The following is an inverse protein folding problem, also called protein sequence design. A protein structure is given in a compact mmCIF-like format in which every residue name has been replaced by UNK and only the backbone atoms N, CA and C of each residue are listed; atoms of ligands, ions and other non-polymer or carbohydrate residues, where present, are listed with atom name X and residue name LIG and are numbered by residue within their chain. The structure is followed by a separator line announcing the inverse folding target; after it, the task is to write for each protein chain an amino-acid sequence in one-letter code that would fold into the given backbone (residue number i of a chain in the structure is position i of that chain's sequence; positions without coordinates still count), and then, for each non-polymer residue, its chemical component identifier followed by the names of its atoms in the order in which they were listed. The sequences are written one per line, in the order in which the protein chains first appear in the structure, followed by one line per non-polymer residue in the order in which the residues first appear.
data_IF_162082395735
#
_entry.id   IF_162082395735
#
_cell.length_a   1.000
_cell.length_b   1.000
_cell.length_c   1.000
_cell.angle_alpha   90.00
_cell.angle_beta   90.00
_cell.angle_gamma   90.00
#
_symmetry.space_group_name_H-M   'P 1'
#
loop_
_entity.id
_entity.type
_entity.pdbx_description
1 polymer ?
#
# COMPACT_ATOMS: atom_id res chain seq x y z
N UNK A 1 6.14 -19.38 40.58
CA UNK A 1 6.33 -19.70 39.25
C UNK A 1 5.88 -18.64 38.65
N UNK A 2 6.93 -18.25 37.88
CA UNK A 2 5.83 -16.64 36.95
C UNK A 2 5.74 -17.15 35.42
N UNK A 3 4.86 -17.12 34.80
CA UNK A 3 4.39 -17.24 33.85
C UNK A 3 5.23 -16.05 32.90
N UNK A 4 5.74 -16.20 31.63
CA UNK A 4 6.98 -15.00 31.07
C UNK A 4 5.77 -15.36 29.91
N UNK A 5 5.19 -14.14 29.91
CA UNK A 5 4.99 -13.76 28.42
C UNK A 5 5.67 -13.76 27.16
N UNK A 6 5.02 -14.09 25.83
CA UNK A 6 5.49 -14.22 25.00
C UNK A 6 6.05 -12.94 24.08
N UNK A 7 7.17 -12.14 24.41
CA UNK A 7 7.12 -11.31 23.54
C UNK A 7 6.98 -11.05 21.96
N UNK A 8 6.07 -12.08 21.20
CA UNK A 8 5.82 -12.65 19.67
C UNK A 8 4.90 -11.54 19.27
N UNK A 9 4.42 -10.65 19.98
CA UNK A 9 3.26 -9.54 19.60
C UNK A 9 3.76 -8.69 19.01
N UNK A 10 4.99 -8.07 19.51
CA UNK A 10 5.58 -6.80 19.11
C UNK A 10 6.39 -6.38 17.36
N UNK A 11 6.81 -7.94 17.28
CA UNK A 11 7.66 -7.94 16.06
C UNK A 11 6.61 -8.08 14.70
N UNK A 12 5.89 -7.97 14.73
CA UNK A 12 4.50 -8.53 13.79
C UNK A 12 4.13 -6.99 13.32
N UNK A 13 3.98 -5.75 14.19
CA UNK A 13 3.68 -4.37 13.82
C UNK A 13 4.57 -3.85 13.82
N UNK A 14 5.98 -3.61 14.55
CA UNK A 14 7.25 -3.24 13.93
C UNK A 14 8.12 -3.20 12.65
N UNK A 15 7.56 -4.17 12.11
CA UNK A 15 8.29 -4.61 10.62
C UNK A 15 7.81 -4.05 9.77
N UNK A 16 6.45 -3.98 9.96
CA UNK A 16 5.41 -3.44 8.63
C UNK A 16 5.75 -1.66 8.93
N UNK A 17 5.68 -1.13 10.08
CA UNK A 17 6.19 0.38 10.45
C UNK A 17 7.11 0.85 10.26
N UNK A 18 8.14 0.29 10.17
CA UNK A 18 9.40 -0.03 9.83
C UNK A 18 10.33 0.35 8.39
N UNK A 19 9.28 -0.71 7.56
CA UNK A 19 9.06 -0.94 6.05
C UNK A 19 8.49 0.14 5.87
N UNK A 20 7.21 0.10 5.76
CA UNK A 20 6.44 1.76 5.75
C UNK A 20 7.58 3.28 5.78
N UNK A 21 7.94 3.31 6.83
CA UNK A 21 8.88 4.35 7.41
C UNK A 21 9.92 4.51 6.44
N UNK A 22 10.44 3.34 6.02
CA UNK A 22 11.85 3.12 4.94
C UNK A 22 11.02 4.04 3.97
N UNK A 23 9.94 3.23 3.13
CA UNK A 23 9.37 3.74 2.16
C UNK A 23 8.95 5.18 1.65
N UNK A 24 8.65 5.31 3.04
CA UNK A 24 8.03 6.82 3.19
C UNK A 24 9.24 8.15 3.26
N UNK A 25 10.21 7.58 3.80
CA UNK A 25 11.96 8.07 3.87
C UNK A 25 12.62 8.01 2.42
N UNK A 26 12.54 7.28 1.16
CA UNK A 26 12.95 7.10 0.04
C UNK A 26 12.27 7.72 -1.18
N UNK A 27 10.66 7.98 -1.06
CA UNK A 27 9.83 8.59 -1.78
C UNK A 27 10.63 10.13 -2.14
N UNK A 28 11.54 10.36 -2.37
CA UNK A 28 12.15 11.65 -2.99
C UNK A 28 10.97 12.25 -4.09
N UNK A 29 9.71 11.29 -4.55
CA UNK A 29 8.74 11.92 -5.51
C UNK A 29 7.12 11.64 -4.60
N UNK A 30 6.69 13.45 -4.56
CA UNK A 30 5.13 13.21 -4.14
C UNK A 30 4.40 12.50 -4.28
N UNK A 31 4.53 12.00 -5.63
CA UNK A 31 3.72 10.27 -6.04
C UNK A 31 3.81 9.60 -5.92
N UNK A 32 4.51 9.03 -5.52
CA UNK A 32 5.00 7.90 -4.49
C UNK A 32 4.47 7.91 -3.24
N UNK A 33 4.29 9.21 -2.66
CA UNK A 33 4.18 8.85 -1.39
C UNK A 33 2.82 9.03 -1.07
N UNK A 34 2.15 9.74 -2.15
CA UNK A 34 0.66 9.41 -2.60
C UNK A 34 0.03 8.48 -2.98
N UNK A 35 0.67 7.95 -3.86
CA UNK A 35 0.27 6.56 -4.31
C UNK A 35 0.52 5.12 -3.05
N UNK A 36 1.42 5.26 -2.58
CA UNK A 36 1.51 4.49 -1.26
C UNK A 36 0.77 4.80 -0.12
N UNK A 37 0.24 6.12 -0.24
CA UNK A 37 -1.23 6.90 1.28
C UNK A 37 -2.19 6.08 0.78
N UNK A 38 -2.29 6.33 -0.70
CA UNK A 38 -3.83 5.41 -1.13
C UNK A 38 -3.70 4.27 -0.98
N UNK A 39 -2.47 3.19 -0.78
CA UNK A 39 -2.52 1.79 -1.04
C UNK A 39 -3.04 1.45 0.31
N UNK A 40 -2.25 2.21 1.55
CA UNK A 40 -2.14 2.05 2.93
C UNK A 40 -4.06 2.45 3.31
N UNK A 41 -4.09 3.60 2.88
CA UNK A 41 -5.81 4.28 3.51
C UNK A 41 -6.74 3.25 2.54
N UNK A 42 -6.76 2.63 1.47
CA UNK A 42 -7.59 1.40 0.82
C UNK A 42 -8.34 0.09 1.39
N UNK A 43 -7.56 -0.16 2.27
CA UNK A 43 -7.76 -1.37 3.36
C UNK A 43 -8.68 -0.95 4.35
N UNK A 44 -8.71 0.30 5.14
CA UNK A 44 -9.93 0.78 5.92
C UNK A 44 -11.04 1.54 5.28
N UNK A 45 -10.59 1.98 3.91
CA UNK A 45 -11.71 2.99 3.09
C UNK A 45 -12.85 1.54 2.94
N UNK A 46 -12.25 0.77 2.05
CA UNK A 46 -12.47 -0.48 1.71
C UNK A 46 -13.69 -1.58 2.69
N UNK A 47 -12.94 -1.88 3.72
CA UNK A 47 -13.50 -2.91 4.55
C UNK A 47 -14.46 -2.44 6.07
N UNK A 48 -13.82 -0.19 5.76
CA UNK A 48 -14.63 0.25 7.20
C UNK A 48 -15.61 0.54 6.39
N UNK A 49 -16.28 1.15 4.66
CA UNK A 49 -17.64 0.96 4.16
C UNK A 49 -18.35 0.13 4.27
N UNK A 50 -17.74 -0.79 4.20
CA UNK A 50 -18.59 -2.03 4.48
C UNK A 50 -19.08 -2.58 5.69
N UNK A 51 -18.40 -2.36 6.05
CA UNK A 51 -18.47 -2.42 7.93
C UNK A 51 -19.67 -1.58 8.32
N UNK A 52 -19.53 0.05 8.47
CA UNK A 52 -20.12 0.94 8.04
C UNK A 52 -21.52 1.06 7.42
N UNK A 53 -21.73 0.09 6.30
CA UNK A 53 -23.10 0.37 5.46
C UNK A 53 -23.40 -0.86 6.08
N UNK A 54 -22.80 -1.80 6.47
CA UNK A 54 -24.01 -2.80 7.18
C UNK A 54 -24.09 -2.94 8.39
N UNK A 55 -23.70 -2.18 9.23
CA UNK A 55 -24.23 -1.30 10.67
C UNK A 55 -25.27 -0.45 10.24
N UNK A 56 -25.17 0.15 9.56
CA UNK A 56 -26.16 1.10 9.14
C UNK A 56 -27.37 0.82 8.58
N UNK A 57 -27.38 -0.06 7.86
CA UNK A 57 -28.38 -1.01 7.25
C UNK A 57 -29.21 -1.70 8.52
N UNK A 58 -28.29 -2.50 9.19
CA UNK A 58 -28.83 -3.39 10.31
C UNK A 58 -29.73 -2.24 11.38
N UNK A 59 -29.19 -1.19 11.27
CA UNK A 59 -29.67 -0.44 12.43
C UNK A 59 -30.97 0.36 11.97
N UNK A 60 -31.44 0.74 10.67
CA UNK A 60 -32.57 1.52 9.67
C UNK A 60 -33.09 0.22 9.17
N UNK A 61 -33.06 -1.19 9.04
CA UNK A 61 -33.51 -1.88 8.34
C UNK A 61 -33.62 -1.37 6.78
N UNK A 62 -32.78 -0.78 6.12
CA UNK A 62 -32.97 -0.17 5.20
C UNK A 62 -31.87 -0.24 4.20
N UNK A 63 -32.30 -1.48 2.93
CA UNK A 63 -31.11 -1.71 2.02
C UNK A 63 -30.51 -1.09 1.53
N UNK A 64 -30.73 0.16 1.48
CA UNK A 64 -30.06 1.40 0.71
C UNK A 64 -28.56 1.61 1.47
N UNK A 65 -28.70 1.11 2.98
CA UNK A 65 -27.02 1.74 2.86
C UNK A 65 -26.15 0.34 2.82
N UNK A 66 -26.71 -0.96 2.61
CA UNK A 66 -25.93 -1.79 1.87
C UNK A 66 -25.23 -1.32 0.39
N UNK A 67 -26.16 -0.83 0.09
CA UNK A 67 -25.68 -0.62 -1.47
C UNK A 67 -24.49 0.87 -1.46
N UNK A 68 -24.57 1.73 -0.26
CA UNK A 68 -23.88 2.81 0.20
C UNK A 68 -22.22 2.29 0.56
N UNK A 69 -22.54 1.00 1.74
CA UNK A 69 -21.27 0.20 1.89
C UNK A 69 -20.25 -0.41 0.44
N UNK A 70 -21.48 -0.86 -0.33
CA UNK A 70 -20.54 -2.07 -1.56
C UNK A 70 -20.42 -0.92 -2.85
N UNK A 71 -20.81 0.58 -2.83
CA UNK A 71 -20.50 1.37 -3.49
C UNK A 71 -18.86 2.01 -3.00
N UNK A 72 -18.91 2.08 -1.06
CA UNK A 72 -17.73 2.87 -0.52
C UNK A 72 -16.67 1.60 -1.33
N UNK A 73 -16.98 0.12 -1.16
CA UNK A 73 -15.61 -0.98 -1.63
C UNK A 73 -15.49 -0.85 -2.91
N UNK A 74 -16.40 -0.62 -3.69
CA UNK A 74 -16.10 -0.70 -5.12
C UNK A 74 -15.23 0.98 -5.81
N UNK A 75 -15.22 1.85 -4.85
CA UNK A 75 -14.54 3.01 -4.62
C UNK A 75 -12.89 2.48 -4.49
N UNK A 76 -13.09 1.64 -3.39
CA UNK A 76 -11.77 1.43 -2.71
C UNK A 76 -10.38 0.57 -4.05
N UNK A 77 -11.55 -0.07 -4.55
CA UNK A 77 -10.76 -0.90 -5.99
C UNK A 77 -10.21 0.46 -7.08
N UNK A 78 -11.21 1.62 -7.21
CA UNK A 78 -10.40 2.73 -7.97
C UNK A 78 -9.04 3.27 -7.39
N UNK A 79 -8.88 3.38 -5.92
CA UNK A 79 -7.51 3.90 -5.09
C UNK A 79 -7.02 3.09 -5.05
N UNK A 80 -6.99 1.76 -5.39
CA UNK A 80 -6.08 0.53 -5.60
C UNK A 80 -5.55 0.56 -6.69
N UNK A 81 -6.09 0.63 -7.68
CA UNK A 81 -6.01 0.70 -9.49
C UNK A 81 -5.28 2.33 -9.48
N UNK A 82 -5.88 3.38 -9.02
CA UNK A 82 -4.79 4.45 -8.86
C UNK A 82 -3.78 4.78 -8.11
N UNK A 83 -3.67 3.90 -6.81
CA UNK A 83 -2.21 4.09 -6.12
C UNK A 83 -1.29 3.48 -6.72
N UNK A 84 -1.76 1.90 -7.17
CA UNK A 84 -0.61 0.91 -7.61
C UNK A 84 -0.28 1.57 -9.03
N UNK A 85 -1.12 2.09 -9.70
CA UNK A 85 -0.65 2.91 -10.87
C UNK A 85 0.38 3.60 -10.87
N UNK A 86 0.57 4.89 -9.84
CA UNK A 86 1.24 6.10 -9.15
C UNK A 86 3.06 5.12 -8.86
N UNK A 87 2.71 4.61 -7.97
CA UNK A 87 3.28 3.54 -7.67
C UNK A 87 4.25 3.27 -8.78
N UNK A 88 3.37 2.65 -9.64
CA UNK A 88 3.99 1.41 -10.61
C UNK A 88 4.58 2.23 -11.75
N UNK A 89 4.36 3.52 -11.83
CA UNK A 89 5.15 4.68 -13.23
C UNK A 89 6.39 4.74 -12.65
N UNK A 90 6.68 5.41 -11.05
CA UNK A 90 7.54 5.78 -10.53
C UNK A 90 8.71 4.44 -10.06
N UNK A 91 7.85 3.47 -9.77
CA UNK A 91 8.88 2.44 -9.60
C UNK A 91 9.68 2.36 -10.86
N UNK A 92 8.95 2.08 -12.12
CA UNK A 92 9.87 2.06 -13.37
C UNK A 92 10.48 2.68 -13.62
N UNK A 93 10.10 4.44 -13.95
CA UNK A 93 11.44 5.43 -13.84
C UNK A 93 12.54 4.99 -13.16
N UNK A 94 12.69 4.96 -11.95
CA UNK A 94 13.73 4.65 -11.13
C UNK A 94 14.80 2.83 -11.19
N UNK A 95 13.59 2.24 -11.58
CA UNK A 95 14.35 1.12 -11.84
C UNK A 95 14.73 0.86 -13.59
N UNK A 96 14.16 1.55 -14.29
CA UNK A 96 14.91 1.68 -16.05
C UNK A 96 16.46 3.01 -15.91
N UNK A 97 15.96 3.98 -15.16
CA UNK A 97 17.19 4.43 -14.50
C UNK A 97 18.64 3.69 -14.19
N UNK A 98 18.34 2.80 -12.91
CA UNK A 98 19.39 1.86 -12.37
C UNK A 98 19.75 0.74 -13.26
N UNK A 99 18.83 0.71 -14.14
CA UNK A 99 18.85 -0.61 -15.34
C UNK A 99 19.89 -0.43 -16.08
N UNK A 100 20.15 1.05 -16.43
CA UNK A 100 20.68 1.94 -18.08
C UNK A 100 21.79 1.81 -16.97
N UNK A 101 22.36 2.03 -15.63
CA UNK A 101 23.56 2.53 -15.25
C UNK A 101 24.29 0.91 -15.03
N UNK A 102 23.53 0.37 -14.21
CA UNK A 102 23.91 -0.91 -14.29
C UNK A 102 24.33 -1.91 -15.74
N UNK A 103 23.76 -1.80 -16.97
CA UNK A 103 23.81 -1.94 -18.19
C UNK A 103 25.00 -1.59 -19.00
N UNK A 104 25.16 -0.02 -18.61
CA UNK A 104 26.37 0.40 -19.00
C UNK A 104 27.74 0.34 -18.70
N UNK A 105 27.70 -0.14 -17.14
CA UNK A 105 28.67 -0.77 -16.45
C UNK A 105 29.05 -2.22 -16.77
N UNK A 106 28.13 -3.11 -17.04
CA UNK A 106 28.48 -4.16 -17.55
C UNK A 106 29.12 -3.98 -18.83
N UNK A 107 28.56 -3.43 -19.94
CA UNK A 107 28.99 -3.24 -21.10
C UNK A 107 30.38 -2.82 -21.08
N UNK A 108 31.19 -1.60 -20.32
CA UNK A 108 32.49 -2.03 -20.24
C UNK A 108 33.23 -3.15 -19.15
N UNK A 109 32.55 -3.54 -18.60
CA UNK A 109 33.92 -4.73 -18.24
C UNK A 109 33.52 -5.37 -19.59
N UNK A 110 32.80 -5.82 -20.41
CA UNK A 110 32.22 -6.72 -21.73
C UNK A 110 33.43 -6.70 -22.20
N UNK A 111 33.73 -5.39 -22.58
CA UNK A 111 34.75 -4.92 -23.69
C UNK A 111 36.19 -5.12 -23.12
N UNK A 112 36.56 -5.27 -21.90
CA UNK A 112 38.11 -5.28 -21.23
C UNK A 112 38.09 -6.54 -21.29
N UNK A 113 37.04 -8.32 -21.43
CA UNK A 113 37.68 -9.26 -21.65
C UNK A 113 37.32 -9.59 -23.19
#
# INVERSE_FOLDING_TARGET
MTYAAPRKCSVIIVLPAKIVRSTWQRADGLRLRLGVALLLLNFPFGYGSLLLGSMAAAATQNSRWLFLGTAGYALSWLMLAGGTALVGYEAKDTLFKNFRRKWAAWQKLNQRR
#
